data_IF_783590166761
#
_entry.id   IF_783590166761
#
_cell.length_a   1.000
_cell.length_b   1.000
_cell.length_c   1.000
_cell.angle_alpha   90.00
_cell.angle_beta   90.00
_cell.angle_gamma   90.00
#
_symmetry.space_group_name_H-M   'P 1'
#
loop_
_entity.id
_entity.type
_entity.pdbx_description
1 polymer ?
#
# COMPACT_ATOMS: atom_id res chain seq x y z
N UNK A 1 -9.17 30.71 7.75
CA UNK A 1 -8.99 29.84 8.70
C UNK A 1 -9.76 30.03 9.62
N UNK A 2 -10.40 28.96 9.76
CA UNK A 2 -11.33 29.27 11.42
C UNK A 2 -10.75 28.55 12.36
N UNK A 3 -10.24 29.23 13.53
CA UNK A 3 -9.27 28.53 14.56
C UNK A 3 -9.99 27.09 14.83
N UNK A 4 -9.25 25.57 15.07
CA UNK A 4 -9.61 24.13 14.89
C UNK A 4 -10.14 24.57 16.61
N UNK A 5 -11.04 24.35 17.65
CA UNK A 5 -10.82 24.56 18.82
C UNK A 5 -10.55 23.48 19.80
N UNK A 6 -10.30 23.57 20.75
CA UNK A 6 -9.57 22.26 21.43
C UNK A 6 -10.47 20.95 22.03
N UNK A 7 -11.38 21.56 21.56
CA UNK A 7 -12.64 20.19 21.98
C UNK A 7 -12.62 19.41 20.96
N UNK A 8 -12.59 19.78 19.74
CA UNK A 8 -12.86 18.94 18.29
C UNK A 8 -11.37 17.93 18.26
N UNK A 9 -10.35 18.84 18.78
CA UNK A 9 -8.99 17.88 18.78
C UNK A 9 -8.92 16.78 19.74
N UNK A 10 -9.85 17.54 21.06
CA UNK A 10 -9.83 16.01 22.09
C UNK A 10 -11.10 14.96 21.27
N UNK A 11 -12.32 15.66 20.93
CA UNK A 11 -13.22 14.77 20.44
C UNK A 11 -12.23 13.29 19.11
N UNK A 12 -11.54 13.93 17.84
CA UNK A 12 -11.06 12.89 16.90
C UNK A 12 -10.03 12.52 17.39
N UNK A 13 -9.01 12.88 18.42
CA UNK A 13 -8.31 11.84 19.46
C UNK A 13 -8.73 10.68 20.22
N UNK A 14 -9.88 11.04 20.80
CA UNK A 14 -10.70 9.86 21.25
C UNK A 14 -11.18 9.14 20.54
N UNK A 15 -12.05 9.43 19.42
CA UNK A 15 -11.87 8.62 18.24
C UNK A 15 -11.43 7.93 17.27
N UNK A 16 -9.89 7.91 17.27
CA UNK A 16 -8.85 7.37 16.49
C UNK A 16 -8.79 6.24 17.81
N UNK A 17 -8.58 6.90 19.18
CA UNK A 17 -8.12 5.84 20.04
C UNK A 17 -9.23 4.50 20.13
N UNK A 18 -10.58 4.97 20.20
CA UNK A 18 -11.32 3.99 20.06
C UNK A 18 -11.14 2.91 19.00
N UNK A 19 -10.71 3.18 17.95
CA UNK A 19 -10.49 2.62 16.91
C UNK A 19 -9.43 1.78 17.00
N UNK A 20 -8.28 2.42 17.36
CA UNK A 20 -6.43 1.64 18.04
C UNK A 20 -7.30 0.73 18.82
N UNK A 21 -7.88 0.66 20.13
CA UNK A 21 -8.60 -0.26 20.54
C UNK A 21 -9.06 -1.64 20.26
N UNK A 22 -9.64 -1.30 19.17
CA UNK A 22 -10.31 -2.89 18.57
C UNK A 22 -9.65 -3.56 17.93
N UNK A 23 -8.44 -3.17 17.18
CA UNK A 23 -7.61 -3.82 16.61
C UNK A 23 -6.48 -4.32 17.17
N UNK A 24 -5.85 -5.56 17.37
CA UNK A 24 -4.72 -6.45 17.71
C UNK A 24 -3.98 -5.83 16.90
N UNK A 25 -2.51 -5.36 17.33
CA UNK A 25 -1.39 -4.48 16.87
C UNK A 25 -0.08 -5.69 17.16
N UNK A 26 0.86 -5.90 16.41
CA UNK A 26 1.61 -6.53 16.07
C UNK A 26 2.86 -6.24 15.13
N UNK A 27 4.28 -4.85 16.02
CA UNK A 27 5.20 -4.58 16.04
C UNK A 27 6.47 -5.47 15.08
N UNK A 28 6.81 -5.21 14.23
CA UNK A 28 8.14 -6.06 13.28
C UNK A 28 8.80 -4.66 12.69
N UNK A 29 10.55 -4.83 13.35
CA UNK A 29 11.02 -3.66 12.44
C UNK A 29 11.61 -3.82 11.05
N UNK A 30 11.45 -5.47 10.91
CA UNK A 30 11.57 -6.09 9.41
C UNK A 30 10.79 -5.01 8.05
N UNK A 31 9.52 -4.35 8.58
CA UNK A 31 9.26 -3.73 7.52
C UNK A 31 9.83 -2.22 6.90
N UNK A 32 10.58 -2.08 8.44
CA UNK A 32 11.23 -0.65 8.13
C UNK A 32 11.55 0.18 6.79
N UNK A 33 12.28 -0.73 6.26
CA UNK A 33 13.01 -0.58 4.70
C UNK A 33 11.71 -0.75 3.61
N UNK A 34 10.68 -1.63 3.67
CA UNK A 34 9.92 -1.72 2.82
C UNK A 34 8.71 -0.95 2.89
N UNK A 35 8.42 0.31 4.14
CA UNK A 35 7.69 1.53 3.92
C UNK A 35 7.78 2.56 3.18
N UNK A 36 9.34 2.43 2.25
CA UNK A 36 9.86 3.59 2.16
C UNK A 36 10.28 2.91 0.70
N UNK A 37 10.62 3.90 -0.77
CA UNK A 37 10.37 3.29 -1.95
C UNK A 37 12.25 2.58 -1.68
N UNK A 38 12.47 2.06 -1.33
CA UNK A 38 14.12 1.26 -1.32
C UNK A 38 14.22 0.26 -2.23
N UNK A 39 14.71 0.12 -2.88
CA UNK A 39 15.26 -1.13 -4.37
C UNK A 39 14.44 -0.72 -5.50
N UNK A 40 13.38 0.79 -5.28
CA UNK A 40 13.02 0.14 -6.56
C UNK A 40 13.67 0.86 -7.92
N UNK A 41 14.67 1.77 -7.49
CA UNK A 41 15.24 2.32 -8.08
C UNK A 41 16.28 1.45 -9.18
N UNK A 42 16.41 0.19 -8.60
CA UNK A 42 17.10 -0.61 -9.11
C UNK A 42 16.08 -1.68 -9.50
N UNK A 43 15.07 -2.18 -9.61
CA UNK A 43 14.25 -2.71 -10.27
C UNK A 43 13.48 -2.91 -11.58
N UNK A 44 13.62 -3.60 -12.98
CA UNK A 44 13.60 -3.31 -13.99
C UNK A 44 12.07 -2.52 -13.87
N UNK A 45 10.76 -2.70 -13.39
CA UNK A 45 9.35 -1.89 -13.95
C UNK A 45 9.30 -0.79 -12.72
N UNK A 46 10.43 -0.49 -11.46
CA UNK A 46 9.77 0.19 -10.47
C UNK A 46 10.64 1.47 -10.94
N UNK A 47 11.83 1.19 -11.35
CA UNK A 47 12.82 2.61 -11.62
C UNK A 47 12.53 3.79 -12.63
N UNK A 48 11.30 3.51 -13.68
CA UNK A 48 11.05 4.55 -14.35
C UNK A 48 10.57 6.33 -13.91
N UNK A 49 9.64 5.89 -12.47
CA UNK A 49 8.95 7.38 -11.56
C UNK A 49 9.59 6.84 -10.17
N UNK A 50 10.19 7.97 -9.86
CA UNK A 50 10.89 8.28 -8.37
C UNK A 50 9.79 8.89 -7.73
N UNK A 51 9.07 8.16 -7.03
CA UNK A 51 8.17 9.37 -5.95
C UNK A 51 8.43 8.86 -4.56
N UNK A 52 8.82 9.86 -3.56
CA UNK A 52 9.27 9.89 -2.24
C UNK A 52 8.40 9.45 -1.31
N UNK A 53 6.97 9.14 -1.82
CA UNK A 53 6.09 9.05 -0.84
C UNK A 53 5.25 7.40 -1.57
N UNK A 54 6.09 6.86 -1.88
CA UNK A 54 5.64 5.39 -2.80
C UNK A 54 6.79 4.32 -1.33
N UNK A 55 6.44 2.93 -1.73
CA UNK A 55 6.46 1.79 -0.79
C UNK A 55 7.68 0.95 -1.76
N UNK A 56 8.31 0.36 -1.14
CA UNK A 56 9.36 -0.60 -1.76
C UNK A 56 8.49 -1.35 -2.20
N UNK A 57 8.81 -2.16 -3.84
CA UNK A 57 8.28 -3.22 -4.79
C UNK A 57 8.10 -4.69 -3.97
N UNK A 58 9.10 -4.81 -3.04
CA UNK A 58 9.01 -5.60 -2.02
C UNK A 58 7.99 -5.95 -0.85
N UNK A 59 7.13 -5.19 -0.59
CA UNK A 59 5.95 -4.89 0.62
C UNK A 59 5.69 -5.67 0.31
N UNK A 60 4.77 -6.45 -0.67
CA UNK A 60 3.33 -6.49 -1.38
C UNK A 60 4.01 -8.24 -1.15
N UNK A 61 4.98 -8.30 -1.75
CA UNK A 61 5.51 -10.13 -1.54
C UNK A 61 6.02 -10.35 0.25
N UNK A 62 5.88 -9.56 0.57
CA UNK A 62 6.15 -9.65 2.25
C UNK A 62 5.09 -9.77 3.15
N UNK A 63 4.20 -8.86 2.68
CA UNK A 63 2.81 -9.02 3.51
C UNK A 63 1.96 -10.27 2.87
N UNK A 64 1.76 -10.58 1.63
CA UNK A 64 1.20 -11.79 1.14
C UNK A 64 1.90 -12.92 1.63
N UNK A 65 2.65 -13.21 2.09
CA UNK A 65 3.69 -14.55 2.86
C UNK A 65 3.65 -14.03 4.00
N UNK A 66 3.67 -13.03 5.06
CA UNK A 66 2.88 -13.09 6.47
C UNK A 66 1.70 -13.65 6.77
N UNK A 67 0.85 -12.98 6.22
CA UNK A 67 -0.35 -13.11 6.17
C UNK A 67 -1.01 -14.93 5.35
N UNK A 68 -0.02 -15.66 4.51
CA UNK A 68 -0.60 -16.47 4.36
C UNK A 68 -1.87 -16.65 3.31
N UNK A 69 -1.56 -15.11 2.57
CA UNK A 69 -2.44 -14.73 1.31
C UNK A 69 -2.36 -15.64 0.06
N UNK A 70 -1.02 -16.21 -0.39
CA UNK A 70 -0.66 -16.98 -1.89
C UNK A 70 -1.86 -17.46 -1.87
N UNK A 71 -2.58 -18.62 -0.75
CA UNK A 71 -3.74 -19.54 -1.24
C UNK A 71 -4.54 -19.48 -1.50
N UNK A 72 -4.79 -18.21 -1.24
CA UNK A 72 -6.31 -17.23 -1.59
C UNK A 72 -6.44 -16.93 -2.95
N UNK A 73 -7.56 -17.94 -3.12
CA UNK A 73 -7.53 -17.56 -4.93
C UNK A 73 -9.38 -17.35 -4.60
N UNK A 74 -10.23 -16.30 -5.55
CA UNK A 74 -9.31 -14.70 -5.77
C UNK A 74 -8.80 -14.40 -5.38
N UNK A 75 -7.61 -13.31 -5.09
CA UNK A 75 -7.16 -12.76 -3.89
C UNK A 75 -7.66 -10.87 -4.69
N UNK A 76 -8.10 -10.46 -4.07
CA UNK A 76 -8.56 -9.25 -4.49
C UNK A 76 -8.20 -7.81 -3.05
N UNK A 77 -7.35 -6.99 -3.97
CA UNK A 77 -6.67 -6.25 -3.75
C UNK A 77 -7.19 -4.70 -4.08
N UNK A 78 -7.06 -3.81 -2.78
CA UNK A 78 -7.23 -2.16 -2.51
C UNK A 78 -6.52 -1.60 -2.07
N UNK A 79 -5.93 -0.45 -3.15
CA UNK A 79 -4.95 0.33 -2.77
C UNK A 79 -5.59 1.74 -2.64
N UNK A 80 -6.31 2.39 -1.82
CA UNK A 80 -6.81 3.30 -1.82
C UNK A 80 -5.50 4.67 -1.83
N UNK A 81 -4.86 4.30 -2.01
CA UNK A 81 -3.10 5.73 -2.31
C UNK A 81 -2.37 5.01 -3.08
N UNK A 82 -2.65 4.57 -4.59
CA UNK A 82 -2.22 3.95 -5.25
C UNK A 82 -0.87 4.38 -5.58
N UNK A 83 -0.76 5.92 -6.18
CA UNK A 83 0.92 6.57 -5.53
C UNK A 83 1.15 6.28 -6.99
N UNK A 84 2.25 5.96 -7.19
CA UNK A 84 2.96 5.36 -8.23
C UNK A 84 3.28 4.22 -9.04
N UNK A 85 1.66 3.48 -8.01
CA UNK A 85 1.34 2.52 -8.59
C UNK A 85 2.10 0.67 -8.12
N UNK A 86 2.81 0.87 -7.24
CA UNK A 86 4.11 -0.06 -6.78
C UNK A 86 3.36 -1.70 -6.35
N UNK A 87 2.01 -1.32 -5.83
CA UNK A 87 0.97 -2.34 -5.58
C UNK A 87 0.64 -2.90 -6.54
N UNK A 88 0.30 -2.18 -7.54
CA UNK A 88 -0.25 -3.12 -8.64
C UNK A 88 0.76 -3.69 -9.69
N UNK A 89 2.09 -3.13 -9.84
CA UNK A 89 3.25 -3.62 -10.50
C UNK A 89 3.75 -4.74 -10.16
N UNK A 90 3.92 -4.68 -8.49
CA UNK A 90 4.67 -5.66 -7.83
C UNK A 90 3.08 -7.21 -7.76
N UNK A 91 2.00 -6.82 -7.30
CA UNK A 91 0.98 -8.07 -8.32
C UNK A 91 1.16 -8.56 -9.62
N UNK A 92 1.27 -7.76 -10.22
CA UNK A 92 1.44 -8.10 -11.78
C UNK A 92 2.61 -9.28 -12.14
N UNK A 93 3.46 -8.67 -11.10
CA UNK A 93 5.01 -9.91 -11.19
C UNK A 93 4.70 -10.44 -10.24
N UNK A 94 4.47 -10.62 -9.59
CA UNK A 94 4.07 -11.96 -8.90
C UNK A 94 3.00 -12.80 -9.65
N UNK A 95 2.05 -12.68 -10.73
CA UNK A 95 0.83 -13.48 -10.98
C UNK A 95 1.73 -13.80 -12.34
N UNK A 96 3.02 -12.71 -12.82
CA UNK A 96 3.37 -13.73 -14.32
C UNK A 96 4.42 -14.27 -13.56
N UNK A 97 5.24 -13.88 -12.53
CA UNK A 97 5.98 -15.49 -11.81
C UNK A 97 5.24 -16.90 -11.80
N UNK A 98 3.81 -16.75 -11.47
CA UNK A 98 2.62 -17.79 -11.12
C UNK A 98 2.95 -17.99 -9.60
N UNK A 99 3.47 -17.03 -8.85
CA UNK A 99 3.10 -17.23 -7.49
C UNK A 99 1.64 -17.23 -6.82
N UNK A 100 0.61 -16.08 -7.75
CA UNK A 100 -0.13 -15.73 -7.72
C UNK A 100 -1.01 -16.03 -9.05
N UNK A 101 -2.38 -17.05 -8.57
CA UNK A 101 -3.10 -17.30 -9.82
C UNK A 101 -4.33 -16.44 -10.52
N UNK A 102 -4.63 -16.00 -9.80
CA UNK A 102 -5.90 -15.00 -9.92
C UNK A 102 -5.93 -14.01 -8.90
N UNK A 103 -5.62 -12.68 -9.60
CA UNK A 103 -5.45 -11.26 -8.66
C UNK A 103 -6.67 -10.31 -9.09
N UNK A 104 -7.56 -9.71 -8.73
CA UNK A 104 -8.36 -8.57 -8.96
C UNK A 104 -7.38 -7.49 -8.16
N UNK A 105 -6.84 -6.15 -8.88
CA UNK A 105 -6.58 -4.73 -8.34
C UNK A 105 -7.27 -4.04 -8.30
N UNK A 106 -7.73 -3.33 -7.58
CA UNK A 106 -8.04 -1.70 -7.72
C UNK A 106 -7.32 -1.02 -6.82
N UNK A 107 -6.56 0.31 -7.89
CA UNK A 107 -5.92 1.35 -7.18
C UNK A 107 -6.74 2.74 -7.14
N UNK A 108 -6.88 3.15 -6.14
CA UNK A 108 -7.61 4.77 -5.87
C UNK A 108 -6.35 5.55 -6.14
N UNK A 109 -6.25 6.84 -6.59
CA UNK A 109 -5.54 8.16 -6.45
C UNK A 109 -6.18 9.28 -6.49
N UNK A 110 -6.49 10.45 -5.68
CA UNK A 110 -6.64 11.37 -5.86
C UNK A 110 -6.09 12.76 -6.06
N UNK A 111 -4.58 12.70 -6.09
CA UNK A 111 -3.47 13.80 -6.72
C UNK A 111 -3.76 13.59 -8.16
N UNK A 112 -4.14 15.16 -8.95
CA UNK A 112 -4.70 14.47 -10.27
C UNK A 112 -3.15 14.52 -11.26
N UNK A 113 -1.81 15.02 -10.37
CA UNK A 113 -0.74 14.62 -11.44
C UNK A 113 -0.10 13.38 -11.43
N UNK A 114 -0.58 12.27 -10.76
CA UNK A 114 -0.05 10.84 -10.93
C UNK A 114 -1.02 9.93 -10.77
N UNK A 115 -2.57 10.00 -10.74
CA UNK A 115 -3.73 9.79 -11.03
C UNK A 115 -3.61 8.30 -12.28
N UNK A 116 -2.83 8.98 -13.42
CA UNK A 116 -2.81 8.38 -14.46
C UNK A 116 -1.64 7.08 -14.37
N UNK A 117 -0.81 6.84 -13.37
CA UNK A 117 0.23 5.93 -13.29
C UNK A 117 -0.56 5.10 -12.87
N UNK A 118 -1.58 5.05 -11.80
CA UNK A 118 -2.40 3.72 -11.42
C UNK A 118 -3.35 3.61 -11.95
N UNK A 119 -3.78 3.58 -13.13
CA UNK A 119 -4.52 3.06 -13.77
C UNK A 119 -3.94 1.96 -14.99
N UNK A 120 -3.69 0.53 -14.37
CA UNK A 120 -3.54 -0.88 -15.17
C UNK A 120 -4.31 -1.35 -15.82
N UNK A 121 -4.99 -0.87 -17.33
CA UNK A 121 -6.12 -1.65 -17.43
C UNK A 121 -5.56 -3.08 -18.43
#
# INVERSE_FOLDING_TARGET
MTPVTTSGLNALEQHYRSLQDKVAFEESKDYGALVVPNGNASAPVHRWFHLKEAFSCQLVSRVIADLDLGRKDPLRVLDPFAGGGTTGVSLANLTAQRALSHVTFQGIECNPFIRGMTQVT
#
